data_IF_773935001891
#
_entry.id   IF_773935001891
#
_cell.length_a   1.000
_cell.length_b   1.000
_cell.length_c   1.000
_cell.angle_alpha   90.00
_cell.angle_beta   90.00
_cell.angle_gamma   90.00
#
_symmetry.space_group_name_H-M   'P 1'
#
loop_
_entity.id
_entity.type
_entity.pdbx_description
1 polymer ?
#
# COMPACT_ATOMS: atom_id res chain seq x y z
N UNK A 1 -26.09 -3.94 -3.76
CA UNK A 1 -25.03 -4.83 -3.59
C UNK A 1 -23.87 -4.40 -2.48
N UNK A 2 -22.94 -4.98 -1.83
CA UNK A 2 -22.03 -4.24 -1.55
C UNK A 2 -21.35 -3.89 -2.19
N UNK A 3 -20.52 -2.90 -1.65
CA UNK A 3 -18.93 -2.33 -3.13
C UNK A 3 -18.14 -3.19 -3.10
N UNK A 4 -17.75 -3.81 -3.74
CA UNK A 4 -16.21 -4.46 -3.90
C UNK A 4 -15.23 -3.94 -4.12
N UNK A 5 -14.46 -3.45 -3.30
CA UNK A 5 -13.30 -2.87 -4.06
C UNK A 5 -12.23 -3.06 -4.66
N UNK A 6 -12.02 -4.93 -3.95
CA UNK A 6 -10.86 -5.52 -4.46
C UNK A 6 -11.29 -6.77 -4.41
N UNK A 7 -11.00 -7.49 -5.62
CA UNK A 7 -11.82 -9.01 -5.74
C UNK A 7 -10.56 -9.85 -6.41
N UNK A 8 -10.84 -10.95 -5.57
CA UNK A 8 -9.94 -11.67 -5.79
C UNK A 8 -9.35 -11.95 -7.97
N UNK A 9 -10.44 -12.04 -8.30
CA UNK A 9 -10.25 -11.55 -10.05
C UNK A 9 -9.16 -10.89 -10.26
N UNK A 10 -9.46 -9.64 -10.23
CA UNK A 10 -8.34 -8.61 -9.82
C UNK A 10 -7.13 -8.90 -9.26
N UNK A 11 -6.82 -9.50 -8.51
CA UNK A 11 -5.35 -9.98 -7.81
C UNK A 11 -5.08 -10.94 -8.48
N UNK A 12 -5.50 -11.89 -9.11
CA UNK A 12 -5.24 -12.84 -10.04
C UNK A 12 -4.89 -12.41 -11.50
N UNK A 13 -5.77 -11.19 -11.64
CA UNK A 13 -4.58 -10.74 -13.73
C UNK A 13 -3.68 -9.98 -13.30
N UNK A 14 -3.26 -9.66 -12.06
CA UNK A 14 -2.02 -9.22 -12.12
C UNK A 14 -0.63 -10.15 -11.78
N UNK A 15 -1.40 -11.00 -10.67
CA UNK A 15 -0.44 -12.56 -10.84
C UNK A 15 -0.24 -13.17 -12.30
N UNK A 16 -0.90 -13.51 -12.78
CA UNK A 16 -1.09 -13.74 -14.47
C UNK A 16 0.01 -12.48 -15.19
N UNK A 17 -0.19 -11.35 -15.04
CA UNK A 17 0.86 -10.75 -15.89
C UNK A 17 1.93 -10.62 -15.14
N UNK A 18 2.47 -10.60 -14.08
CA UNK A 18 3.41 -11.17 -13.41
C UNK A 18 4.27 -12.30 -13.85
N UNK A 19 3.43 -13.45 -13.76
CA UNK A 19 3.57 -15.50 -14.65
C UNK A 19 3.97 -15.00 -16.12
N UNK A 20 3.16 -13.87 -17.19
CA UNK A 20 3.59 -13.14 -18.46
C UNK A 20 4.64 -12.75 -18.87
N UNK A 21 4.96 -12.06 -17.77
CA UNK A 21 6.39 -10.39 -18.04
C UNK A 21 7.44 -12.00 -17.90
N UNK A 22 7.56 -12.65 -17.59
CA UNK A 22 8.78 -13.72 -17.42
C UNK A 22 10.00 -13.23 -16.58
N UNK A 23 9.56 -12.10 -15.92
CA UNK A 23 10.25 -11.97 -14.85
C UNK A 23 11.61 -12.35 -14.39
N UNK A 24 13.16 -11.59 -14.31
CA UNK A 24 13.95 -12.24 -13.51
C UNK A 24 14.80 -11.59 -12.99
N UNK A 25 15.68 -11.54 -12.03
CA UNK A 25 16.39 -10.88 -11.53
C UNK A 25 17.48 -10.55 -11.72
N UNK A 26 17.89 -9.13 -12.26
CA UNK A 26 19.11 -9.00 -12.65
C UNK A 26 19.86 -7.65 -12.36
N UNK A 27 21.31 -7.68 -12.48
CA UNK A 27 22.52 -6.35 -11.64
C UNK A 27 21.71 -5.14 -12.10
N UNK A 28 21.20 -5.04 -13.34
CA UNK A 28 20.73 -3.99 -13.52
C UNK A 28 19.86 -3.20 -13.39
N UNK A 29 19.66 -2.08 -13.09
CA UNK A 29 18.58 -1.16 -12.64
C UNK A 29 16.95 -1.10 -13.17
N UNK A 30 17.20 -1.23 -14.84
CA UNK A 30 16.19 -1.02 -15.83
C UNK A 30 15.82 -2.62 -16.34
N UNK A 31 15.26 -2.61 -15.51
CA UNK A 31 14.22 -4.31 -16.13
C UNK A 31 12.76 -3.77 -16.39
N UNK A 32 12.46 -3.77 -17.74
CA UNK A 32 11.07 -3.26 -18.12
C UNK A 32 9.71 -4.27 -17.31
N UNK A 33 10.39 -5.17 -17.06
CA UNK A 33 9.76 -6.41 -16.60
C UNK A 33 9.10 -6.27 -14.60
N UNK A 34 9.96 -5.28 -14.41
CA UNK A 34 9.54 -5.04 -12.81
C UNK A 34 8.58 -4.33 -12.56
N UNK A 35 8.26 -3.07 -13.74
CA UNK A 35 7.24 -2.17 -13.64
C UNK A 35 5.47 -2.78 -13.20
N UNK A 36 5.52 -4.37 -13.65
CA UNK A 36 4.24 -5.03 -13.37
C UNK A 36 3.97 -5.13 -11.96
N UNK A 37 4.85 -4.83 -10.84
CA UNK A 37 4.76 -5.33 -9.43
C UNK A 37 4.89 -4.09 -8.80
N UNK A 38 5.15 -2.79 -9.71
CA UNK A 38 4.69 -1.22 -8.85
C UNK A 38 3.32 -1.30 -9.32
N UNK A 39 3.04 -1.68 -10.48
CA UNK A 39 1.22 -1.33 -11.34
C UNK A 39 0.77 -2.02 -10.19
N UNK A 40 0.91 -3.57 -9.95
CA UNK A 40 0.17 -4.44 -9.13
C UNK A 40 0.04 -3.44 -7.40
N UNK A 41 1.27 -2.80 -7.03
CA UNK A 41 1.18 -2.05 -5.80
C UNK A 41 0.17 -0.73 -5.62
N UNK A 42 0.41 -0.32 -6.54
CA UNK A 42 -0.53 1.03 -7.10
C UNK A 42 -1.88 0.67 -7.31
N UNK A 43 -2.17 -0.33 -7.77
CA UNK A 43 -3.83 -0.78 -8.20
C UNK A 43 -4.19 -1.08 -6.59
N UNK A 44 -3.30 -1.90 -5.68
CA UNK A 44 -4.07 -2.38 -4.74
C UNK A 44 -3.51 -1.27 -3.51
N UNK A 45 -3.04 -0.21 -3.49
CA UNK A 45 -3.13 0.95 -2.66
C UNK A 45 -4.17 1.68 -3.47
N UNK A 46 -5.05 1.95 -4.25
CA UNK A 46 -6.02 3.19 -4.70
C UNK A 46 -7.17 2.39 -4.17
N UNK A 47 -6.79 1.21 -4.22
CA UNK A 47 -8.45 0.54 -4.15
C UNK A 47 -8.84 0.64 -2.43
N UNK A 48 -7.48 0.39 -1.63
CA UNK A 48 -7.37 1.00 -0.22
C UNK A 48 -7.40 2.61 0.07
N UNK A 49 -6.97 3.45 -0.87
CA UNK A 49 -7.52 4.85 -0.38
C UNK A 49 -9.18 5.44 -1.00
N UNK A 50 -9.89 4.47 -2.23
CA UNK A 50 -11.13 4.28 -2.22
C UNK A 50 -12.02 4.25 -1.16
N UNK A 51 -11.71 3.18 0.11
CA UNK A 51 -11.91 2.67 0.99
C UNK A 51 -12.21 3.70 2.28
N UNK A 52 -11.03 4.59 2.35
CA UNK A 52 -10.66 5.19 2.93
C UNK A 52 -11.87 6.96 2.49
N UNK A 53 -11.72 6.92 1.40
CA UNK A 53 -12.58 8.20 0.51
C UNK A 53 -14.01 8.00 1.29
N UNK A 54 -14.52 6.94 0.90
CA UNK A 54 -15.86 6.30 1.21
C UNK A 54 -15.98 6.66 3.05
N UNK A 55 -15.05 6.05 3.55
CA UNK A 55 -15.26 6.16 5.40
C UNK A 55 -15.37 7.94 5.38
N UNK A 56 -14.39 8.41 5.66
CA UNK A 56 -14.41 9.96 5.05
C UNK A 56 -15.97 10.75 4.74
N UNK A 57 -16.14 10.67 3.60
CA UNK A 57 -17.59 10.57 3.05
C UNK A 57 -18.80 10.14 4.04
N UNK A 58 -18.50 9.30 5.11
CA UNK A 58 -19.59 8.78 5.87
C UNK A 58 -20.42 7.52 4.28
N UNK A 59 -19.98 7.10 3.57
CA UNK A 59 -20.68 6.14 2.96
C UNK A 59 -20.65 5.07 3.37
N UNK A 60 -19.49 4.05 3.93
CA UNK A 60 -19.20 3.23 5.21
C UNK A 60 -18.99 3.83 6.39
N UNK A 61 -19.27 2.90 7.29
CA UNK A 61 -18.81 3.59 8.59
C UNK A 61 -16.98 2.81 8.84
N UNK A 62 -16.34 3.33 9.70
CA UNK A 62 -15.23 3.28 10.32
C UNK A 62 -14.96 1.12 10.50
N UNK A 63 -15.63 0.49 11.11
CA UNK A 63 -15.73 -0.71 10.81
C UNK A 63 -16.07 -1.66 9.71
N UNK A 64 -16.63 -0.91 8.96
CA UNK A 64 -17.01 -1.66 7.70
C UNK A 64 -15.79 -1.03 6.61
N UNK A 65 -15.20 -0.34 6.63
CA UNK A 65 -14.07 0.41 6.12
C UNK A 65 -12.55 -0.45 6.89
N UNK A 66 -12.29 -0.63 7.60
CA UNK A 66 -11.10 -1.82 8.56
C UNK A 66 -11.62 -3.43 8.09
N UNK A 67 -13.09 -3.71 7.62
CA UNK A 67 -13.28 -5.25 7.89
C UNK A 67 -12.78 -4.94 5.86
N UNK A 68 -13.03 -4.08 5.16
CA UNK A 68 -12.82 -3.93 3.94
C UNK A 68 -11.24 -4.18 3.44
N UNK A 69 -10.47 -3.18 4.43
CA UNK A 69 -9.12 -3.21 4.29
C UNK A 69 -8.51 -4.56 4.50
N UNK A 70 -8.84 -5.32 5.88
CA UNK A 70 -8.75 -6.81 5.93
C UNK A 70 -8.98 -7.61 4.65
N UNK A 71 -10.33 -7.18 3.95
CA UNK A 71 -10.93 -8.43 3.00
C UNK A 71 -10.00 -7.99 1.75
N UNK A 72 -9.18 -6.78 1.16
CA UNK A 72 -8.21 -6.72 0.66
C UNK A 72 -6.75 -7.32 0.75
N UNK A 73 -6.42 -7.04 2.13
CA UNK A 73 -5.33 -8.14 2.61
C UNK A 73 -5.23 -9.52 2.44
N UNK A 74 -6.41 -9.95 2.73
CA UNK A 74 -6.97 -11.55 2.34
C UNK A 74 -6.72 -11.85 1.25
N UNK A 75 -7.10 -10.93 0.36
CA UNK A 75 -6.97 -11.10 -0.93
C UNK A 75 -5.42 -11.46 -1.58
N UNK A 76 -4.63 -10.41 -1.53
CA UNK A 76 -3.53 -10.56 -1.96
C UNK A 76 -2.42 -11.13 -1.09
N UNK A 77 -2.71 -11.82 -0.03
CA UNK A 77 -1.81 -12.84 0.87
C UNK A 77 -2.07 -14.13 0.39
N UNK A 78 -3.26 -14.38 -0.59
CA UNK A 78 -3.63 -15.32 -0.83
C UNK A 78 -2.34 -15.97 -1.82
N UNK A 79 -1.68 -17.37 -1.14
CA UNK A 79 -0.86 -17.87 -2.26
C UNK A 79 -1.11 -18.76 -3.11
N UNK A 80 -0.52 -18.30 -4.44
CA UNK A 80 -1.19 -18.43 -5.91
C UNK A 80 -0.08 -20.18 -6.14
N UNK A 81 0.22 -20.64 -7.41
CA UNK A 81 1.22 -21.05 -7.85
C UNK A 81 2.62 -20.46 -7.93
N UNK A 82 3.81 -20.91 -7.66
CA UNK A 82 5.15 -20.80 -7.74
C UNK A 82 5.34 -19.86 -9.24
N UNK A 83 5.55 -18.52 -9.46
CA UNK A 83 5.84 -17.68 -10.35
C UNK A 83 7.35 -18.00 -10.82
N UNK A 84 8.00 -18.66 -10.67
CA UNK A 84 9.30 -18.70 -10.05
C UNK A 84 10.16 -18.43 -9.24
N UNK A 85 11.70 -18.50 -9.25
CA UNK A 85 12.09 -18.33 -8.12
C UNK A 85 12.24 -16.23 -8.01
N UNK A 86 12.65 -15.83 -8.80
CA UNK A 86 12.58 -14.08 -8.67
C UNK A 86 11.46 -14.02 -8.44
N UNK A 87 10.41 -14.79 -9.86
CA UNK A 87 9.15 -13.13 -9.60
C UNK A 87 8.74 -13.95 -8.07
N UNK A 88 8.84 -15.08 -7.28
CA UNK A 88 8.20 -15.60 -5.90
C UNK A 88 9.09 -14.42 -4.79
N UNK A 89 10.29 -13.86 -5.14
CA UNK A 89 11.24 -12.97 -4.50
C UNK A 89 10.61 -11.68 -3.99
N UNK A 90 10.24 -11.11 -5.54
CA UNK A 90 10.17 -9.67 -5.79
C UNK A 90 8.27 -9.62 -5.30
N UNK A 91 7.49 -10.40 -5.68
CA UNK A 91 6.19 -10.73 -4.47
C UNK A 91 5.99 -11.23 -3.21
N UNK A 92 6.96 -11.27 -2.77
CA UNK A 92 7.34 -11.44 -1.31
C UNK A 92 7.47 -9.62 -0.81
N UNK A 93 8.48 -9.06 -1.24
CA UNK A 93 8.49 -7.58 -0.74
C UNK A 93 7.34 -6.73 -1.27
N UNK A 94 6.83 -7.05 -2.17
CA UNK A 94 5.64 -6.48 -2.73
C UNK A 94 4.91 -6.43 -1.30
N UNK A 95 4.19 -8.15 -1.20
CA UNK A 95 3.54 -8.18 0.22
C UNK A 95 4.39 -7.62 1.53
N UNK A 96 5.70 -7.39 1.16
CA UNK A 96 6.22 -6.92 2.48
C UNK A 96 5.62 -5.42 2.57
N UNK A 97 5.87 -4.16 1.40
CA UNK A 97 5.39 -3.07 1.22
C UNK A 97 4.24 -2.79 1.52
N UNK A 98 3.19 -3.78 0.88
CA UNK A 98 1.62 -3.96 0.97
C UNK A 98 1.46 -3.86 2.48
N UNK A 99 1.76 -4.39 3.31
CA UNK A 99 1.78 -4.55 5.12
C UNK A 99 1.56 -3.36 5.25
N UNK A 100 2.45 -2.24 5.00
CA UNK A 100 2.63 -0.94 5.77
C UNK A 100 1.36 0.01 5.30
N UNK A 101 1.07 -0.73 4.02
CA UNK A 101 -0.40 0.01 3.25
C UNK A 101 -1.70 -0.51 4.23
N UNK A 102 -1.38 -1.32 4.86
CA UNK A 102 -2.88 -1.77 4.87
C UNK A 102 -2.99 -1.19 6.68
N UNK A 103 -1.35 -1.61 7.16
CA UNK A 103 -1.63 -1.20 8.78
C UNK A 103 -1.50 0.31 9.00
N UNK A 104 -1.08 1.66 7.92
CA UNK A 104 -1.38 2.38 7.70
C UNK A 104 -3.32 3.00 7.36
N UNK A 105 -3.49 2.22 6.85
CA UNK A 105 -4.57 2.51 6.56
C UNK A 105 -6.08 2.48 7.51
N UNK A 106 -5.57 1.50 8.09
CA UNK A 106 -6.21 1.22 9.46
C UNK A 106 -6.13 2.17 10.52
N UNK A 107 -4.65 2.74 10.86
CA UNK A 107 -4.52 3.54 11.81
C UNK A 107 -5.05 4.82 11.13
N UNK A 108 -5.05 4.84 10.35
CA UNK A 108 -5.56 6.57 9.19
C UNK A 108 -7.19 6.20 9.76
N UNK A 109 -8.08 5.76 9.22
CA UNK A 109 -9.64 5.41 9.48
C UNK A 109 -10.01 5.33 11.26
N UNK A 110 -8.92 4.90 12.00
CA UNK A 110 -9.20 5.07 13.61
C UNK A 110 -8.59 6.39 13.95
N UNK A 111 -8.02 7.15 13.42
CA UNK A 111 -7.77 8.06 13.70
C UNK A 111 -6.95 8.87 14.90
N UNK A 112 -5.99 7.84 15.38
CA UNK A 112 -5.15 8.03 16.63
C UNK A 112 -3.62 7.23 16.31
N UNK A 113 -3.07 8.10 15.69
CA UNK A 113 -1.84 8.48 15.37
C UNK A 113 -0.89 10.04 15.38
N UNK A 114 0.31 10.22 15.86
CA UNK A 114 1.34 11.41 15.57
C UNK A 114 0.95 12.20 15.00
N UNK A 115 0.81 13.50 15.44
CA UNK A 115 1.04 14.30 14.48
C UNK A 115 1.80 15.78 14.94
N UNK A 116 2.94 15.12 15.75
CA UNK A 116 3.73 15.78 16.58
C UNK A 116 5.18 16.24 16.16
N UNK A 117 5.15 15.00 16.09
CA UNK A 117 6.67 14.47 15.75
C UNK A 117 6.95 14.69 14.13
N UNK A 118 8.27 14.78 13.65
CA UNK A 118 8.74 15.05 12.43
C UNK A 118 8.48 13.51 11.28
N UNK A 119 8.38 13.47 10.54
CA UNK A 119 8.30 12.22 9.61
C UNK A 119 9.57 11.84 9.31
N UNK A 120 10.65 12.44 9.57
CA UNK A 120 12.26 12.11 9.37
C UNK A 120 12.60 11.39 11.00
N UNK A 121 11.80 12.29 12.00
CA UNK A 121 12.47 11.24 13.52
C UNK A 121 11.33 10.34 13.72
N UNK A 122 10.13 10.08 13.26
CA UNK A 122 9.67 9.02 12.93
C UNK A 122 10.40 7.63 12.25
N UNK A 123 10.66 7.85 11.18
CA UNK A 123 11.51 7.21 10.40
C UNK A 123 12.81 6.09 10.97
N UNK A 124 14.04 7.26 11.48
CA UNK A 124 15.04 7.27 12.21
C UNK A 124 14.33 6.23 13.68
N UNK A 125 13.23 6.73 14.19
CA UNK A 125 12.38 5.41 15.32
C UNK A 125 12.53 4.19 14.74
N UNK A 126 11.64 4.44 13.51
CA UNK A 126 12.10 2.88 12.72
C UNK A 126 12.74 1.53 12.39
N UNK A 127 13.45 2.71 12.18
CA UNK A 127 14.82 1.67 11.77
C UNK A 127 15.71 1.56 13.40
N UNK A 128 15.72 2.22 14.10
CA UNK A 128 16.21 2.37 15.81
C UNK A 128 15.31 0.87 16.34
N UNK A 129 13.92 0.49 15.90
CA UNK A 129 13.44 -0.50 16.25
C UNK A 129 13.68 -1.36 15.64
N UNK A 130 13.50 -1.96 14.73
CA UNK A 130 13.80 -2.83 13.89
C UNK A 130 14.95 -3.35 14.22
N UNK A 131 16.59 -2.41 14.26
CA UNK A 131 17.80 -3.06 14.56
C UNK A 131 17.86 -3.65 16.01
N UNK A 132 17.16 -3.18 16.86
CA UNK A 132 16.96 -3.39 18.11
C UNK A 132 16.14 -5.07 18.60
N UNK A 133 15.69 -5.22 17.48
CA UNK A 133 14.90 -6.59 17.12
C UNK A 133 12.91 -6.40 17.54
N UNK A 134 12.51 -4.62 17.90
CA UNK A 134 11.38 -4.16 18.53
C UNK A 134 10.23 -4.46 17.61
N UNK A 135 10.13 -5.70 16.35
CA UNK A 135 9.91 -5.11 15.17
C UNK A 135 7.84 -5.07 15.25
N UNK A 136 7.62 -4.82 16.76
CA UNK A 136 5.79 -4.73 16.54
C UNK A 136 5.92 -3.05 17.10
N UNK A 137 7.20 -2.14 17.59
CA UNK A 137 7.43 -0.83 17.90
C UNK A 137 7.42 -0.22 16.03
N UNK A 138 8.44 -1.07 15.10
CA UNK A 138 8.72 -0.48 14.03
C UNK A 138 7.41 -0.49 13.37
N UNK A 139 6.39 -1.28 13.13
CA UNK A 139 5.61 -1.65 12.33
C UNK A 139 4.12 -0.58 13.02
N UNK A 140 4.36 -0.34 14.56
CA UNK A 140 3.77 0.58 14.97
C UNK A 140 3.87 2.12 14.59
N UNK A 141 4.78 2.64 13.99
CA UNK A 141 5.48 3.97 14.05
C UNK A 141 5.57 3.98 12.52
N UNK A 142 5.86 3.32 11.81
CA UNK A 142 5.06 2.75 10.34
C UNK A 142 3.94 3.03 10.19
N UNK A 143 2.78 2.19 10.68
CA UNK A 143 1.74 3.09 10.65
C UNK A 143 1.30 4.71 11.03
N UNK A 144 2.07 5.10 11.62
CA UNK A 144 1.96 6.39 11.94
C UNK A 144 2.32 7.12 10.73
N UNK A 145 3.62 6.70 10.52
CA UNK A 145 4.07 7.38 9.55
C UNK A 145 3.06 7.45 8.07
N UNK A 146 2.37 6.15 7.73
CA UNK A 146 1.59 6.25 6.35
C UNK A 146 -0.13 6.70 6.63
N UNK A 147 -0.23 6.78 8.02
CA UNK A 147 -1.38 7.44 8.07
C UNK A 147 -0.95 9.24 8.08
N UNK A 148 0.22 9.35 8.68
CA UNK A 148 -0.20 10.97 7.97
C UNK A 148 0.41 10.77 6.71
N UNK A 149 0.73 10.28 5.88
CA UNK A 149 1.14 10.44 4.48
C UNK A 149 -0.53 10.17 3.56
N UNK A 150 -1.53 9.47 4.48
CA UNK A 150 -2.95 9.09 3.66
C UNK A 150 -3.37 10.60 4.17
N UNK A 151 -2.91 11.41 5.29
CA UNK A 151 -3.38 12.56 5.58
C UNK A 151 -2.99 13.85 4.61
N UNK A 152 -2.22 13.46 3.64
CA UNK A 152 -1.54 14.04 3.13
C UNK A 152 -0.14 15.13 3.14
N UNK A 153 0.12 14.38 4.05
CA UNK A 153 2.23 14.65 4.27
C UNK A 153 3.27 14.08 3.13
N UNK A 154 4.07 14.23 3.00
CA UNK A 154 4.81 13.79 2.01
C UNK A 154 5.95 13.25 2.69
N UNK A 155 6.69 12.23 2.63
CA UNK A 155 8.08 11.70 3.09
C UNK A 155 8.92 12.72 3.03
N UNK A 156 10.00 13.16 4.04
CA UNK A 156 11.27 13.63 3.36
C UNK A 156 11.91 13.22 2.43
N UNK A 157 12.73 13.59 1.34
CA UNK A 157 13.83 12.80 0.56
C UNK A 157 15.37 11.86 1.52
N UNK A 158 15.54 13.30 3.04
CA UNK A 158 16.32 13.04 3.34
C UNK A 158 15.75 11.91 4.43
N UNK A 159 14.67 11.24 4.64
CA UNK A 159 13.85 10.32 5.44
C UNK A 159 14.73 8.97 4.07
N UNK A 160 14.87 8.67 3.08
CA UNK A 160 15.36 7.43 2.73
C UNK A 160 17.15 7.86 1.99
N UNK A 161 17.51 8.88 2.22
CA UNK A 161 18.85 9.20 1.96
C UNK A 161 20.37 8.11 2.76
N UNK A 162 19.64 8.05 4.15
CA UNK A 162 20.45 7.09 4.67
C UNK A 162 19.98 5.90 5.03
N UNK A 163 19.04 5.27 4.42
CA UNK A 163 18.00 4.17 5.19
C UNK A 163 19.54 2.99 4.66
N UNK A 164 19.21 1.83 5.37
CA UNK A 164 19.82 0.54 5.24
C UNK A 164 18.81 0.11 4.71
N UNK A 165 19.70 -0.99 3.55
CA UNK A 165 18.46 -2.26 3.28
C UNK A 165 18.44 -2.70 4.01
N UNK A 166 16.95 -2.99 4.42
CA UNK A 166 16.18 -3.50 5.89
C UNK A 166 15.00 -3.75 5.96
N UNK A 167 14.18 -4.38 6.63
CA UNK A 167 12.54 -4.59 6.32
C UNK A 167 11.99 -2.83 6.45
N UNK A 168 12.31 -1.91 7.44
CA UNK A 168 11.47 -0.41 7.34
C UNK A 168 11.80 0.03 6.08
N UNK A 169 12.82 -0.20 5.67
CA UNK A 169 12.94 0.39 3.74
C UNK A 169 11.93 -0.22 2.96
N UNK A 170 11.76 -1.12 2.90
CA UNK A 170 10.97 -1.96 1.86
C UNK A 170 9.16 -1.75 2.63
N UNK A 171 8.90 -1.55 3.85
CA UNK A 171 7.90 -0.71 4.38
C UNK A 171 7.65 0.57 3.74
N UNK A 172 8.38 0.84 3.97
CA UNK A 172 8.30 2.48 3.54
C UNK A 172 8.34 2.93 2.01
N UNK A 173 8.65 1.78 1.07
CA UNK A 173 8.58 1.72 -0.33
C UNK A 173 6.87 1.53 -0.71
N UNK A 174 5.67 0.97 0.24
CA UNK A 174 4.46 0.93 0.08
C UNK A 174 4.34 1.74 0.36
N UNK A 175 4.71 3.03 2.16
CA UNK A 175 3.92 4.52 2.30
C UNK A 175 4.16 5.15 1.17
N UNK A 176 5.39 5.16 0.20
CA UNK A 176 6.07 6.16 -1.02
C UNK A 176 4.99 5.63 -1.78
N UNK A 177 4.60 4.64 -1.81
CA UNK A 177 3.52 4.49 -3.11
C UNK A 177 1.94 4.94 -3.12
N UNK A 178 1.49 5.31 -1.31
CA UNK A 178 0.56 6.24 -1.12
C UNK A 178 0.68 7.88 -1.58
N UNK A 179 1.83 8.13 -1.38
CA UNK A 179 1.34 9.72 -1.63
C UNK A 179 2.21 9.75 -3.06
N UNK A 180 2.42 8.79 -3.99
CA UNK A 180 2.48 8.50 -5.46
C UNK A 180 1.32 8.52 -5.86
N UNK A 181 0.10 7.51 -5.61
CA UNK A 181 -1.10 7.47 -5.77
C UNK A 181 -1.74 8.53 -5.88
N UNK A 182 -1.77 9.57 -4.78
CA UNK A 182 -2.49 10.62 -4.30
C UNK A 182 -2.04 11.98 -5.25
N UNK A 183 -0.86 11.87 -5.59
CA UNK A 183 -0.11 12.78 -6.98
C UNK A 183 -0.66 12.21 -8.14
N UNK A 184 -0.85 10.94 -8.39
CA UNK A 184 -1.08 10.61 -9.64
C UNK A 184 -2.80 10.38 -10.26
N UNK A 185 -3.20 10.01 -9.23
CA UNK A 185 -4.75 9.73 -9.40
C UNK A 185 -5.67 10.45 -8.23
N UNK A 186 -6.30 11.31 -8.21
CA UNK A 186 -6.91 12.09 -7.28
C UNK A 186 -8.73 11.73 -7.73
N UNK A 187 -9.13 11.22 -8.52
CA UNK A 187 -10.40 11.04 -9.67
C UNK A 187 -11.40 10.34 -8.60
N UNK A 188 -10.58 8.79 -7.53
CA UNK A 188 -11.20 8.35 -6.63
C UNK A 188 -12.10 9.21 -5.26
N UNK A 189 -11.48 10.48 -5.09
CA UNK A 189 -11.84 11.14 -3.81
C UNK A 189 -12.96 11.54 -4.12
N UNK A 190 -13.71 11.99 -5.21
CA UNK A 190 -14.79 12.55 -5.65
C UNK A 190 -16.26 11.62 -6.04
N UNK A 191 -15.47 10.79 -6.30
CA UNK A 191 -16.38 9.31 -6.54
C UNK A 191 -17.36 9.14 -5.51
N UNK A 192 -18.67 9.01 -5.41
CA UNK A 192 -19.51 8.83 -4.36
C UNK A 192 -20.23 7.44 -4.41
N UNK A 193 -20.12 6.62 -5.26
CA UNK A 193 -20.70 5.03 -6.02
C UNK A 193 -21.89 5.33 -6.34
N UNK A 194 -22.02 6.40 -6.79
CA UNK A 194 -23.58 6.24 -7.80
C UNK A 194 -23.14 6.08 -9.05
N UNK A 195 -23.04 5.05 -9.94
CA UNK A 195 -23.50 3.82 -10.90
C UNK A 195 -23.72 5.53 -12.06
N UNK A 196 -22.22 5.79 -12.54
CA UNK A 196 -22.90 6.84 -13.30
C UNK A 196 -23.94 5.89 -14.93
N UNK A 197 -25.07 5.73 -14.68
CA UNK A 197 -25.52 5.40 -15.39
C UNK A 197 -25.55 6.36 -16.79
N UNK A 198 -24.70 5.40 -17.51
CA UNK A 198 -24.55 6.34 -18.78
C UNK A 198 -25.91 6.61 -19.62
N UNK A 199 -27.03 6.91 -19.49
CA UNK A 199 -27.65 7.52 -20.72
C UNK A 199 -27.53 9.29 -20.62
N UNK A 200 -26.30 9.19 -21.32
CA UNK A 200 -26.19 10.20 -22.43
C UNK A 200 -27.05 10.03 -23.63
N UNK A 201 -28.24 11.05 -23.50
CA UNK A 201 -29.65 10.82 -24.85
C UNK A 201 -28.91 11.70 -26.29
#
# INVERSE_FOLDING_TARGET
MKEEFYTQGRWQNWINKIKESGFTLRESDEDPSAAVFVYAMDDVVLACLKVIARCEHGTISKEEAIATIDEIRDIVSERDESLGEDANLMLESLNTALTAVFIASQRYIEGDYDKNTTLEDLVKRAVIAEDTGQMEEALGILSEIGARVIGGESLPEEAFADLPYCLTAELLDGIDAISAAQIGDDSYKEDDGSEDDGEDS
#
